data_IF_978283759926
#
_entry.id   IF_978283759926
#
_cell.length_a   1.000
_cell.length_b   1.000
_cell.length_c   1.000
_cell.angle_alpha   90.00
_cell.angle_beta   90.00
_cell.angle_gamma   90.00
#
_symmetry.space_group_name_H-M   'P 1'
#
loop_
_entity.id
_entity.type
_entity.pdbx_description
1 polymer ?
#
# COMPACT_ATOMS: atom_id res chain seq x y z
N UNK A 1 -1.11 29.57 11.89
CA UNK A 1 -1.50 28.39 12.64
C UNK A 1 -3.41 28.12 12.08
N UNK A 2 -2.67 27.21 11.10
CA UNK A 2 -3.63 27.16 10.28
C UNK A 2 -4.67 25.80 10.24
N UNK A 3 -5.53 25.97 11.17
CA UNK A 3 -6.63 24.65 11.52
C UNK A 3 -7.64 24.84 9.76
N UNK A 4 -6.96 23.83 9.09
CA UNK A 4 -7.98 23.65 8.34
C UNK A 4 -7.03 22.54 6.96
N UNK A 5 -6.47 21.44 7.36
CA UNK A 5 -6.33 20.34 6.14
C UNK A 5 -6.40 19.43 6.66
N UNK A 6 -7.80 18.90 6.57
CA UNK A 6 -8.70 17.74 6.32
C UNK A 6 -7.68 16.67 5.56
N UNK A 7 -6.98 16.51 6.04
CA UNK A 7 -5.61 15.38 4.43
C UNK A 7 -6.88 14.37 4.45
N UNK A 8 -7.07 14.27 2.84
CA UNK A 8 -8.23 13.64 2.39
C UNK A 8 -8.14 12.22 2.54
N UNK A 9 -9.09 11.19 3.17
CA UNK A 9 -9.35 10.21 3.64
C UNK A 9 -10.02 9.33 2.22
N UNK A 10 -9.52 8.31 1.93
CA UNK A 10 -10.17 7.34 1.02
C UNK A 10 -10.30 5.94 1.51
N UNK A 11 -11.70 5.73 1.63
CA UNK A 11 -11.96 4.35 1.38
C UNK A 11 -11.40 2.98 0.83
N UNK A 12 -10.97 2.12 1.33
CA UNK A 12 -10.51 0.84 0.62
C UNK A 12 -11.52 -0.02 0.97
N UNK A 13 -11.28 -0.93 -0.02
CA UNK A 13 -11.99 -2.23 -0.06
C UNK A 13 -12.10 -3.13 0.57
N UNK A 14 -13.32 -3.12 1.82
CA UNK A 14 -13.06 -4.09 2.56
C UNK A 14 -12.72 -5.53 2.89
N UNK A 15 -11.58 -6.26 3.54
CA UNK A 15 -10.89 -7.70 3.42
C UNK A 15 -12.13 -8.51 3.19
N UNK A 16 -13.27 -8.56 3.22
CA UNK A 16 -14.43 -8.97 3.93
C UNK A 16 -15.02 -9.26 2.29
N UNK A 17 -15.04 -8.33 1.39
CA UNK A 17 -15.61 -7.83 0.11
C UNK A 17 -14.59 -8.29 -0.78
N UNK A 18 -13.47 -8.86 -0.51
CA UNK A 18 -12.47 -9.09 -1.75
C UNK A 18 -13.18 -10.26 -2.56
N UNK A 19 -13.78 -10.06 -3.79
CA UNK A 19 -13.64 -11.27 -4.99
C UNK A 19 -12.25 -11.56 -5.71
N UNK A 20 -10.95 -11.18 -5.59
CA UNK A 20 -10.00 -11.18 -6.37
C UNK A 20 -8.90 -12.00 -5.64
N UNK A 21 -8.03 -12.45 -5.69
CA UNK A 21 -7.04 -13.24 -4.77
C UNK A 21 -6.97 -14.90 -4.15
N UNK A 22 -8.09 -15.44 -4.72
CA UNK A 22 -8.40 -16.98 -4.47
C UNK A 22 -7.44 -17.79 -5.76
N UNK A 23 -6.45 -17.35 -6.15
CA UNK A 23 -5.15 -18.59 -6.21
C UNK A 23 -4.81 -19.31 -5.39
N UNK A 24 -4.93 -20.30 -5.84
CA UNK A 24 -4.13 -21.80 -4.76
C UNK A 24 -2.86 -21.12 -4.28
N UNK A 25 -2.41 -21.18 -2.96
CA UNK A 25 -1.14 -20.80 -2.21
C UNK A 25 0.33 -21.43 -2.95
N UNK A 26 0.15 -22.94 -3.35
CA UNK A 26 1.13 -23.29 -3.86
C UNK A 26 1.66 -22.68 -5.47
N UNK A 27 0.35 -22.41 -6.00
CA UNK A 27 0.57 -22.05 -7.26
C UNK A 27 1.27 -20.49 -7.62
N UNK A 28 0.54 -19.66 -6.22
CA UNK A 28 1.45 -18.54 -6.61
C UNK A 28 2.65 -18.49 -5.63
N UNK A 29 3.36 -19.34 -5.10
CA UNK A 29 4.71 -19.21 -4.43
C UNK A 29 5.52 -19.95 -5.54
N UNK A 30 4.98 -20.90 -6.72
CA UNK A 30 5.90 -21.50 -7.66
C UNK A 30 5.86 -20.54 -9.08
N UNK A 31 4.97 -19.69 -9.11
CA UNK A 31 4.91 -18.95 -10.19
C UNK A 31 5.67 -17.37 -9.80
N UNK A 32 6.47 -16.76 -8.64
CA UNK A 32 6.16 -15.86 -8.28
C UNK A 32 7.45 -15.29 -8.72
N UNK A 33 7.83 -14.23 -9.81
CA UNK A 33 9.45 -13.88 -10.17
C UNK A 33 8.98 -12.74 -9.76
N UNK A 34 10.81 -11.94 -9.78
CA UNK A 34 10.78 -10.12 -9.95
C UNK A 34 10.40 -9.98 -10.85
N UNK A 35 9.28 -8.94 -11.15
CA UNK A 35 9.13 -8.54 -12.28
C UNK A 35 9.68 -6.79 -12.69
N UNK A 36 10.23 -6.11 -13.48
CA UNK A 36 10.75 -5.04 -14.03
C UNK A 36 10.15 -4.42 -14.96
N UNK A 37 9.28 -4.73 -15.74
CA UNK A 37 8.72 -3.99 -16.89
C UNK A 37 7.23 -3.89 -16.44
N UNK A 38 6.96 -3.26 -16.34
CA UNK A 38 5.63 -3.11 -16.00
C UNK A 38 4.37 -2.56 -17.52
N UNK A 39 3.21 -2.60 -17.13
CA UNK A 39 2.24 -1.88 -18.41
C UNK A 39 1.81 -0.27 -17.40
N UNK A 40 1.59 0.31 -18.47
CA UNK A 40 1.00 1.42 -18.65
C UNK A 40 -0.47 1.28 -17.63
N UNK A 41 -1.66 0.50 -17.41
CA UNK A 41 -2.13 0.34 -17.16
C UNK A 41 -2.41 0.50 -15.42
N UNK A 42 -3.89 0.68 -15.23
CA UNK A 42 -4.22 1.32 -13.66
C UNK A 42 -4.57 -0.31 -12.87
N UNK A 43 -3.93 -0.09 -11.57
CA UNK A 43 -4.59 -0.89 -10.57
C UNK A 43 -6.24 -1.09 -10.33
N UNK A 44 -6.65 -1.61 -10.03
CA UNK A 44 -8.44 -1.07 -9.74
C UNK A 44 -7.95 -0.88 -7.94
N UNK A 45 -8.95 -0.33 -7.37
CA UNK A 45 -8.86 -0.40 -6.12
C UNK A 45 -8.99 -1.45 -4.95
N UNK A 46 -10.00 -2.07 -5.70
CA UNK A 46 -9.55 -3.34 -5.07
C UNK A 46 -8.31 -4.30 -5.08
N UNK A 47 -7.32 -4.38 -6.00
CA UNK A 47 -6.05 -4.65 -6.25
C UNK A 47 -5.01 -4.29 -4.80
N UNK A 48 -5.07 -2.79 -4.90
CA UNK A 48 -4.85 -2.38 -4.05
C UNK A 48 -5.10 -2.44 -2.18
N UNK A 49 -5.95 -2.12 -2.65
CA UNK A 49 -6.56 -2.63 -1.39
C UNK A 49 -6.55 -4.40 -0.27
N UNK A 50 -6.26 -5.30 -1.56
CA UNK A 50 -5.87 -6.13 -1.19
C UNK A 50 -4.20 -6.79 -0.99
N UNK A 51 -3.82 -5.66 -1.62
CA UNK A 51 -2.18 -5.85 -1.44
C UNK A 51 -1.79 -5.06 -0.22
N UNK A 52 -2.69 -4.09 0.41
CA UNK A 52 -2.26 -3.72 1.68
C UNK A 52 -2.96 -4.17 2.43
N UNK A 53 -4.16 -4.66 2.53
CA UNK A 53 -4.19 -5.76 3.49
C UNK A 53 -3.42 -6.98 3.58
N UNK A 54 -2.99 -7.74 2.61
CA UNK A 54 -2.18 -8.75 3.04
C UNK A 54 -1.09 -8.04 3.25
N UNK A 55 -0.13 -7.05 3.36
CA UNK A 55 0.90 -6.84 3.65
C UNK A 55 0.77 -6.39 5.41
N UNK A 56 0.17 -5.42 5.30
CA UNK A 56 -0.15 -4.68 6.76
C UNK A 56 -1.38 -4.32 7.08
N UNK A 57 -2.27 -5.49 6.80
CA UNK A 57 -3.83 -5.74 7.56
C UNK A 57 -3.85 -5.86 9.11
N UNK A 58 -5.00 -5.18 9.35
CA UNK A 58 -5.39 -5.45 10.96
C UNK A 58 -6.15 -6.36 11.21
N UNK A 59 -6.14 -7.57 11.70
CA UNK A 59 -7.18 -8.72 11.54
C UNK A 59 -7.95 -8.86 12.68
N UNK A 60 -7.17 -8.04 13.69
CA UNK A 60 -8.42 -8.02 15.22
C UNK A 60 -7.22 -6.93 16.43
N UNK A 61 -8.03 -5.95 16.96
CA UNK A 61 -7.49 -5.45 17.78
C UNK A 61 -7.33 -6.26 19.57
N UNK A 62 -6.63 -6.63 20.07
CA UNK A 62 -6.73 -7.28 21.45
C UNK A 62 -7.30 -6.46 22.81
N UNK A 63 -8.24 -7.17 22.87
CA UNK A 63 -8.67 -6.24 24.38
C UNK A 63 -8.04 -5.60 25.53
N UNK A 64 -6.93 -6.40 25.61
CA UNK A 64 -6.13 -6.21 26.41
C UNK A 64 -5.35 -5.12 26.30
N UNK A 65 -5.28 -4.71 25.47
CA UNK A 65 -4.43 -3.71 24.55
C UNK A 65 -3.33 -3.43 24.49
N UNK A 66 -2.83 -4.70 24.66
CA UNK A 66 -1.54 -5.54 24.49
C UNK A 66 -0.89 -5.56 22.84
N UNK A 67 -1.53 -4.87 21.93
CA UNK A 67 -0.86 -5.29 20.95
C UNK A 67 -1.94 -5.61 19.66
N UNK A 68 -2.10 -5.80 18.36
CA UNK A 68 -2.62 -5.89 17.33
C UNK A 68 -2.24 -6.85 16.32
N UNK A 69 -3.45 -7.78 16.22
CA UNK A 69 -3.19 -9.58 15.79
C UNK A 69 -2.98 -8.74 13.53
N UNK A 70 -1.60 -8.66 13.26
CA UNK A 70 -1.65 -8.26 11.98
C UNK A 70 -1.69 -9.83 10.81
N UNK A 71 -2.10 -9.59 9.36
CA UNK A 71 -1.70 -10.46 8.58
C UNK A 71 -0.24 -10.85 8.49
N UNK A 72 0.82 -10.25 8.84
CA UNK A 72 2.18 -10.42 9.16
C UNK A 72 2.51 -10.37 10.37
N UNK A 73 3.46 -11.26 10.66
CA UNK A 73 3.89 -11.58 11.97
C UNK A 73 4.58 -10.36 12.23
N UNK A 74 4.81 -9.56 13.74
CA UNK A 74 6.12 -8.76 14.06
C UNK A 74 6.26 -9.27 15.58
N UNK A 75 8.00 -9.42 15.82
CA UNK A 75 8.41 -9.27 17.05
C UNK A 75 7.45 -8.54 18.19
N UNK A 76 7.23 -9.52 19.50
CA UNK A 76 6.45 -8.86 20.31
C UNK A 76 4.76 -7.92 19.90
N UNK A 77 4.68 -8.19 18.94
CA UNK A 77 3.63 -7.42 18.47
C UNK A 77 3.43 -6.00 18.29
N UNK A 78 4.85 -5.80 17.91
CA UNK A 78 4.96 -4.06 17.77
C UNK A 78 4.45 -3.66 16.36
N UNK A 79 4.80 -4.35 15.98
CA UNK A 79 4.42 -3.78 14.31
C UNK A 79 4.53 -2.39 13.70
N UNK A 80 6.16 -2.38 14.18
CA UNK A 80 6.93 -0.69 13.76
C UNK A 80 6.85 -0.14 12.87
N UNK A 81 6.68 -1.12 11.17
CA UNK A 81 6.40 -0.54 10.03
C UNK A 81 5.17 0.63 9.56
N UNK A 82 5.65 1.62 9.70
CA UNK A 82 4.53 2.17 8.54
C UNK A 82 4.46 2.32 7.25
N UNK A 83 3.40 2.60 6.52
CA UNK A 83 3.39 2.21 5.12
C UNK A 83 2.77 3.89 4.40
N UNK A 84 4.05 3.86 3.45
CA UNK A 84 3.84 4.95 2.47
C UNK A 84 3.25 4.09 1.45
N UNK A 85 2.68 4.83 0.39
CA UNK A 85 2.38 5.05 -1.32
C UNK A 85 2.68 5.98 -1.86
N UNK A 86 3.27 5.54 -2.82
CA UNK A 86 3.92 6.70 -3.79
C UNK A 86 2.49 5.83 -5.49
N UNK A 87 1.63 6.47 -5.57
CA UNK A 87 0.45 5.86 -6.07
C UNK A 87 0.73 6.80 -7.83
N UNK A 88 0.54 6.18 -8.61
CA UNK A 88 1.04 6.65 -9.84
C UNK A 88 -0.21 6.45 -11.10
N UNK A 89 -0.68 5.29 -10.91
CA UNK A 89 -1.74 4.58 -11.55
C UNK A 89 -2.88 3.90 -10.79
N UNK A 90 -3.98 4.21 -9.79
CA UNK A 90 -4.75 3.77 -9.26
C UNK A 90 -6.41 4.00 -10.23
N UNK A 91 -7.60 3.42 -9.80
CA UNK A 91 -8.94 3.90 -10.36
C UNK A 91 -8.87 4.77 -9.37
N UNK A 92 -9.60 5.91 -9.77
CA UNK A 92 -10.43 6.31 -8.51
C UNK A 92 -9.68 7.06 -7.32
N UNK A 93 -8.02 7.43 -7.39
CA UNK A 93 -7.04 7.70 -7.05
C UNK A 93 -6.47 8.37 -7.69
N UNK A 94 -6.01 10.21 -7.47
CA UNK A 94 -5.06 10.97 -7.57
C UNK A 94 -3.83 10.37 -7.48
N UNK A 95 -2.84 10.87 -8.59
CA UNK A 95 -1.26 10.27 -8.33
C UNK A 95 -0.98 10.97 -6.89
N UNK A 96 -0.16 10.77 -6.22
CA UNK A 96 0.72 11.21 -5.00
C UNK A 96 0.92 10.13 -3.97
N UNK A 97 1.35 11.01 -3.06
CA UNK A 97 1.88 10.43 -1.69
C UNK A 97 1.35 9.91 -1.07
N UNK A 98 0.75 9.03 0.03
CA UNK A 98 -0.03 8.22 0.97
C UNK A 98 0.20 7.76 1.97
N UNK A 99 -0.69 7.65 3.15
CA UNK A 99 -0.28 6.95 4.13
C UNK A 99 -1.34 6.18 4.36
N UNK A 100 -0.62 4.28 4.24
CA UNK A 100 -1.78 3.94 4.75
C UNK A 100 -2.11 3.59 6.28
N UNK A 101 -3.42 3.85 6.77
CA UNK A 101 -4.03 4.10 8.13
C UNK A 101 -4.69 2.70 8.17
N UNK A 102 -4.03 1.60 8.42
CA UNK A 102 -4.11 0.09 8.26
C UNK A 102 -5.46 -0.12 9.56
N UNK A 103 -5.39 0.85 10.30
CA UNK A 103 -6.57 0.85 11.85
C UNK A 103 -7.91 0.32 11.30
N UNK A 104 -7.85 1.54 10.59
CA UNK A 104 -9.20 2.15 9.42
C UNK A 104 -9.24 1.74 8.68
N UNK A 105 -8.40 1.14 7.63
CA UNK A 105 -8.60 0.54 6.06
C UNK A 105 -8.31 1.72 5.04
N UNK A 106 -7.58 2.70 5.42
CA UNK A 106 -8.19 4.24 4.76
C UNK A 106 -6.26 4.15 4.25
N UNK A 107 -6.54 5.55 3.08
CA UNK A 107 -5.59 6.28 2.07
C UNK A 107 -5.55 7.59 3.11
N UNK A 108 -4.81 7.98 3.68
CA UNK A 108 -4.49 9.58 4.26
C UNK A 108 -3.92 10.26 2.76
N UNK A 109 -4.00 10.86 1.87
CA UNK A 109 -3.70 11.89 1.09
C UNK A 109 -2.25 12.86 1.82
N UNK A 110 -1.15 12.97 1.41
CA UNK A 110 -0.30 13.62 2.10
C UNK A 110 0.04 15.02 1.00
N UNK A 111 0.53 14.65 -0.11
CA UNK A 111 1.38 15.72 -1.45
C UNK A 111 1.14 14.87 -2.66
N UNK A 112 1.29 15.66 -3.51
CA UNK A 112 1.70 15.78 -5.00
C UNK A 112 2.66 15.32 -5.00
N UNK A 113 3.23 14.80 -5.73
CA UNK A 113 4.72 14.36 -6.49
C UNK A 113 5.14 14.54 -7.61
N UNK A 114 5.67 16.51 -7.81
CA UNK A 114 5.79 16.34 -9.35
C UNK A 114 6.97 15.41 -10.11
N UNK A 115 6.36 15.21 -11.21
CA UNK A 115 7.13 14.06 -11.76
C UNK A 115 7.73 12.93 -10.81
N UNK A 116 6.94 12.36 -10.78
CA UNK A 116 7.13 11.12 -9.22
C UNK A 116 7.99 10.27 -9.77
N UNK A 117 8.02 9.41 -11.18
CA UNK A 117 8.06 8.51 -12.00
C UNK A 117 9.89 8.52 -12.03
N UNK A 118 10.16 9.69 -12.47
CA UNK A 118 11.67 10.49 -13.21
C UNK A 118 12.51 10.03 -11.33
N UNK A 119 11.37 10.92 -10.75
CA UNK A 119 12.06 11.63 -8.97
C UNK A 119 12.47 10.04 -8.30
N UNK A 120 11.71 9.24 -8.13
CA UNK A 120 11.73 7.78 -7.67
C UNK A 120 12.53 6.91 -8.62
N UNK A 121 12.59 6.87 -9.61
CA UNK A 121 13.47 6.18 -10.59
C UNK A 121 15.04 6.73 -10.64
N UNK A 122 15.50 8.18 -9.71
CA UNK A 122 16.67 8.48 -9.61
C UNK A 122 17.18 8.39 -8.06
N UNK A 123 15.82 8.47 -6.97
CA UNK A 123 15.93 8.01 -5.46
C UNK A 123 16.13 6.11 -5.40
N UNK A 124 15.88 5.72 -6.66
CA UNK A 124 16.36 4.29 -5.75
C UNK A 124 17.56 3.90 -6.56
N UNK A 125 18.68 4.68 -6.61
CA UNK A 125 19.90 4.34 -7.69
C UNK A 125 19.72 4.40 -8.57
N UNK A 126 19.36 5.19 -8.74
CA UNK A 126 18.47 5.54 -10.77
C UNK A 126 18.27 3.91 -11.55
N UNK A 127 17.42 3.51 -10.44
CA UNK A 127 16.70 2.40 -11.35
C UNK A 127 15.41 2.85 -11.42
N UNK A 128 15.40 3.09 -12.98
CA UNK A 128 14.03 3.57 -13.99
C UNK A 128 13.07 2.91 -13.82
N UNK A 129 12.75 1.66 -13.83
CA UNK A 129 11.64 0.72 -13.51
C UNK A 129 11.02 0.94 -12.40
N UNK A 130 11.55 1.08 -11.14
CA UNK A 130 11.16 1.72 -9.35
C UNK A 130 10.34 2.60 -9.80
N UNK A 131 10.02 3.87 -10.73
CA UNK A 131 8.96 4.76 -11.18
C UNK A 131 8.32 4.61 -11.52
N UNK A 132 8.38 3.43 -12.45
CA UNK A 132 7.25 3.67 -13.62
C UNK A 132 6.27 2.13 -13.08
N UNK A 133 6.47 2.04 -11.76
CA UNK A 133 5.44 0.71 -11.15
C UNK A 133 3.92 1.55 -10.82
N UNK A 134 2.68 1.13 -11.45
CA UNK A 134 1.42 1.62 -10.61
C UNK A 134 1.15 2.23 -9.25
N UNK A 135 2.05 1.45 -8.47
CA UNK A 135 2.48 2.37 -7.17
C UNK A 135 3.42 1.82 -6.45
N UNK A 136 4.32 2.51 -5.60
CA UNK A 136 5.53 2.19 -4.84
C UNK A 136 5.35 1.76 -3.58
N UNK A 137 4.92 0.73 -2.59
CA UNK A 137 5.41 0.50 -1.45
C UNK A 137 6.69 1.55 -0.70
N UNK A 138 6.47 1.53 0.41
CA UNK A 138 7.48 2.74 1.14
C UNK A 138 7.42 2.08 2.72
N UNK A 139 8.32 0.93 3.21
CA UNK A 139 7.91 0.33 4.44
C UNK A 139 9.01 1.66 5.29
N UNK A 140 8.70 2.04 6.10
CA UNK A 140 9.89 3.07 6.77
C UNK A 140 9.30 2.25 8.46
N UNK A 141 10.63 2.64 9.10
CA UNK A 141 10.64 2.24 10.28
C UNK A 141 11.28 3.33 11.88
#
# INVERSE_FOLDING_TARGET
MDKDNFSKLIDLISPEKFQIGKKPFLDVLNRRISRRNYTNEYLTLEELSLLLWATQGVKQILKSGRGVLRTVPSAGAKSPFETYLIINRVEGIEPGLYRYISFTHQLLFIKTIKDAEKVIGELAFNQKFVGKGAVVFCWVA
#
